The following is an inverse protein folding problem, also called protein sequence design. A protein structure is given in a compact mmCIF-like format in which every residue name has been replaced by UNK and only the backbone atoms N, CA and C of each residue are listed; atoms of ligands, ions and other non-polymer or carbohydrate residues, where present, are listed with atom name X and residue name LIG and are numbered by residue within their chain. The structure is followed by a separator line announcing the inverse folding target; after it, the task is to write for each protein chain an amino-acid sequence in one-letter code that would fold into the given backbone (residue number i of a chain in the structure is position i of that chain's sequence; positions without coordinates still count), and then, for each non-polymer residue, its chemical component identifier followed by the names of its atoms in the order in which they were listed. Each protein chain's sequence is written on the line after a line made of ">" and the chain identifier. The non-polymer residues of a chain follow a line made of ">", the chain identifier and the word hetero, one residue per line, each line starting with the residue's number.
data_IF_675193872252
#
_entry.id   IF_675193872252
#
_cell.length_a   1.000
_cell.length_b   1.000
_cell.length_c   1.000
_cell.angle_alpha   90.00
_cell.angle_beta   90.00
_cell.angle_gamma   90.00
#
_symmetry.space_group_name_H-M   'P 1'
#
loop_
_entity.id
_entity.type
_entity.pdbx_description
1 polymer ?
#
# COMPACT_ATOMS: atom_id res chain seq x y z
N UNK A 1 2.11 18.07 -9.74
CA UNK A 1 3.15 16.90 -9.06
C UNK A 1 4.54 17.65 -8.67
N UNK A 2 4.66 17.44 -7.51
CA UNK A 2 5.49 18.39 -7.27
C UNK A 2 7.25 17.71 -7.31
N UNK A 3 7.20 16.54 -8.82
CA UNK A 3 8.53 15.79 -8.63
C UNK A 3 9.33 14.81 -7.84
N UNK A 4 8.77 15.02 -6.03
CA UNK A 4 8.76 14.23 -5.20
C UNK A 4 7.91 12.68 -5.06
N UNK A 5 8.97 11.77 -5.22
CA UNK A 5 7.95 10.57 -5.25
C UNK A 5 8.70 9.11 -5.14
N UNK A 6 8.53 7.98 -4.93
CA UNK A 6 9.51 6.37 -4.58
C UNK A 6 8.48 5.87 -5.75
N UNK A 7 9.09 4.57 -6.05
CA UNK A 7 8.49 3.43 -6.63
C UNK A 7 7.71 3.05 -5.34
N UNK A 8 6.50 2.90 -5.53
CA UNK A 8 5.58 1.82 -4.06
C UNK A 8 6.20 1.01 -3.41
N UNK A 9 6.63 0.15 -3.95
CA UNK A 9 7.68 -1.14 -3.45
C UNK A 9 8.07 -1.14 -3.27
N UNK A 10 9.42 -0.36 -3.52
CA UNK A 10 10.76 0.37 -2.80
C UNK A 10 10.41 1.00 -1.73
N UNK A 11 9.00 1.49 -1.75
CA UNK A 11 8.95 2.46 -0.35
C UNK A 11 8.28 1.54 1.28
N UNK A 12 7.82 0.96 0.76
CA UNK A 12 6.97 -0.44 1.40
C UNK A 12 8.46 -1.19 2.11
N UNK A 13 9.21 -1.56 1.13
CA UNK A 13 10.24 -2.51 1.63
C UNK A 13 11.39 -1.40 2.39
N UNK A 14 11.65 -0.23 2.15
CA UNK A 14 12.40 0.49 2.81
C UNK A 14 12.09 0.72 4.40
N UNK A 15 10.91 0.81 4.26
CA UNK A 15 9.90 1.10 5.26
C UNK A 15 9.55 0.14 6.85
N UNK A 16 9.34 -0.93 6.43
CA UNK A 16 9.51 -2.04 6.84
C UNK A 16 10.82 -2.58 7.33
N UNK A 17 11.76 -2.12 6.81
CA UNK A 17 13.38 -2.47 6.86
C UNK A 17 13.57 -2.02 7.87
N UNK A 18 13.84 -0.60 8.12
CA UNK A 18 13.70 0.90 8.89
C UNK A 18 12.72 0.10 10.63
N UNK A 19 11.85 -0.06 10.11
CA UNK A 19 10.80 -0.69 11.40
C UNK A 19 11.08 -2.49 12.11
N UNK A 20 11.94 -2.96 11.27
CA UNK A 20 11.95 -4.40 11.48
C UNK A 20 12.39 -4.90 12.87
N UNK A 21 13.22 -3.78 13.82
CA UNK A 21 13.48 -4.22 15.72
C UNK A 21 12.14 -3.56 16.35
N UNK A 22 11.05 -3.36 15.38
CA UNK A 22 10.12 -2.56 16.01
C UNK A 22 8.56 -3.38 16.02
N UNK A 23 8.03 -3.26 17.00
CA UNK A 23 6.65 -4.01 16.92
C UNK A 23 5.68 -2.67 16.40
N UNK A 24 5.82 -2.24 15.11
CA UNK A 24 5.16 -0.90 14.53
C UNK A 24 4.71 -1.61 13.23
N UNK A 25 3.40 -2.05 12.39
CA UNK A 25 3.09 -2.65 11.60
C UNK A 25 2.64 -1.28 10.27
N UNK A 26 3.00 -1.95 8.97
CA UNK A 26 3.18 -1.03 7.99
C UNK A 26 2.14 -1.47 6.96
N UNK A 27 1.15 -0.65 6.78
CA UNK A 27 0.39 -0.46 5.75
C UNK A 27 1.03 0.52 4.54
N UNK A 28 0.63 -0.41 3.52
CA UNK A 28 0.97 -0.10 2.16
C UNK A 28 -0.04 0.79 1.62
N UNK A 29 0.26 1.72 1.44
CA UNK A 29 -1.01 2.79 0.73
C UNK A 29 -1.24 3.48 -0.49
N UNK A 30 -1.63 2.81 -1.47
CA UNK A 30 -1.98 3.31 -3.07
C UNK A 30 -0.98 2.82 -3.95
N UNK A 31 -2.05 3.02 -5.10
CA UNK A 31 -0.52 1.92 -6.44
C UNK A 31 -0.97 0.61 -6.81
N UNK A 32 -2.36 0.22 -5.93
CA UNK A 32 -2.42 -1.47 -6.24
C UNK A 32 -3.70 -0.81 -7.28
N UNK A 33 -3.60 -1.73 -8.73
CA UNK A 33 -4.25 -1.80 -9.75
C UNK A 33 -4.76 -3.19 -9.75
N UNK A 34 -3.86 -4.29 -9.37
CA UNK A 34 -4.51 -5.54 -9.38
C UNK A 34 -4.43 -6.75 -8.12
N UNK A 35 -5.37 -7.43 -8.34
CA UNK A 35 -5.07 -8.35 -6.89
C UNK A 35 -3.23 -8.78 -6.61
N UNK A 36 -2.61 -9.42 -7.94
CA UNK A 36 -0.90 -9.58 -7.84
C UNK A 36 -0.47 -7.91 -7.42
N UNK A 37 -0.54 -6.88 -6.95
CA UNK A 37 0.00 -6.48 -6.18
C UNK A 37 -0.07 -5.88 -4.84
N UNK A 38 -1.18 -6.52 -4.32
CA UNK A 38 -1.37 -6.95 -2.91
C UNK A 38 -0.31 -8.05 -2.80
N UNK A 39 -0.43 -8.57 -3.57
CA UNK A 39 0.32 -10.08 -2.74
C UNK A 39 1.88 -9.05 -2.70
N UNK A 40 2.45 -8.65 -3.96
CA UNK A 40 3.94 -7.82 -4.14
C UNK A 40 3.97 -6.75 -2.43
N UNK A 41 2.86 -6.38 -2.05
CA UNK A 41 2.60 -5.27 -1.27
C UNK A 41 2.96 -5.89 0.44
N UNK A 42 2.14 -7.13 0.62
CA UNK A 42 2.24 -8.03 1.22
C UNK A 42 3.89 -8.39 1.41
N UNK A 43 4.23 -9.18 0.51
CA UNK A 43 5.79 -9.80 0.09
C UNK A 43 6.72 -8.64 0.72
N UNK A 44 6.65 -7.52 0.12
CA UNK A 44 7.85 -6.34 0.37
C UNK A 44 7.87 -5.63 1.94
N UNK A 45 6.71 -6.72 2.49
CA UNK A 45 6.74 -6.08 4.11
C UNK A 45 5.54 -5.47 4.67
N UNK A 46 4.78 -5.54 3.59
CA UNK A 46 3.58 -4.75 4.13
C UNK A 46 2.52 -5.14 5.02
N UNK A 47 2.07 -5.43 6.51
CA UNK A 47 1.12 -5.78 7.55
C UNK A 47 -0.21 -5.73 6.36
N UNK A 48 -0.59 -4.91 6.25
CA UNK A 48 -2.21 -4.24 5.36
C UNK A 48 -1.84 -3.78 4.08
N UNK A 49 -2.87 -3.72 3.85
CA UNK A 49 -2.84 -2.52 2.20
C UNK A 49 -4.08 -1.37 2.64
N UNK A 50 -4.67 -0.41 2.25
CA UNK A 50 -4.88 0.35 1.71
C UNK A 50 -5.73 0.34 0.36
N UNK A 51 -7.10 -0.26 0.31
CA UNK A 51 -7.42 -0.28 -1.03
C UNK A 51 -8.24 1.22 -0.83
N UNK A 52 -8.17 2.07 -2.18
CA UNK A 52 -9.28 3.38 -2.52
C UNK A 52 -9.83 2.91 -3.37
N UNK A 53 -8.92 3.18 -4.93
CA UNK A 53 -9.95 2.91 -6.13
C UNK A 53 -10.37 1.70 -6.79
N UNK A 54 -9.63 0.79 -5.92
CA UNK A 54 -10.53 -0.60 -6.03
C UNK A 54 -11.92 -0.76 -5.95
N UNK A 55 -11.97 -0.03 -4.95
CA UNK A 55 -13.07 0.09 -3.85
C UNK A 55 -14.36 0.71 -4.26
N UNK A 56 -13.25 1.84 -4.98
CA UNK A 56 -14.44 3.17 -4.94
C UNK A 56 -15.99 3.42 -6.21
N UNK A 57 -16.14 1.63 -6.10
CA UNK A 57 -17.41 1.77 -7.39
C UNK A 57 -17.99 0.44 -6.73
N UNK A 58 -18.00 0.11 -5.54
CA UNK A 58 -18.87 -0.63 -5.03
C UNK A 58 -19.92 -0.29 -5.01
N UNK A 59 -21.23 -0.92 -4.12
CA UNK A 59 -22.88 -0.44 -4.33
C UNK A 59 -22.53 -0.04 -2.45
N UNK A 60 -21.46 -0.24 -1.86
CA UNK A 60 -20.79 0.54 -0.34
C UNK A 60 -20.29 1.67 -0.30
N UNK A 61 -19.84 2.26 -1.36
CA UNK A 61 -18.64 3.49 -1.81
C UNK A 61 -19.95 4.26 -1.58
N UNK A 62 -19.69 5.18 -0.77
CA UNK A 62 -20.54 6.44 -0.84
C UNK A 62 -20.87 7.16 -1.88
N UNK A 63 -22.27 7.35 -2.31
CA UNK A 63 -22.38 8.15 -3.69
C UNK A 63 -21.84 9.57 -3.85
N UNK A 64 -21.75 10.21 -4.38
CA UNK A 64 -20.95 11.63 -4.70
C UNK A 64 -22.08 12.52 -3.96
#
# INVERSE_FOLDING_TARGET
>A
MTGVGVPQITAVANVADALRSREIPVIADGGIRYSGDIAKAIAAGGHSVMLGGILAGTEEAPEK
#
